data_IF_658150970117
#
_entry.id   IF_658150970117
#
_cell.length_a   1.000
_cell.length_b   1.000
_cell.length_c   1.000
_cell.angle_alpha   90.00
_cell.angle_beta   90.00
_cell.angle_gamma   90.00
#
_symmetry.space_group_name_H-M   'P 1'
#
loop_
_entity.id
_entity.type
_entity.pdbx_description
1 polymer ?
#
# COMPACT_ATOMS: atom_id res chain seq x y z
N UNK A 1 -53.61 3.36 23.03
CA UNK A 1 -53.22 2.61 21.60
C UNK A 1 -52.26 2.87 20.71
N UNK A 2 -52.22 4.44 20.15
CA UNK A 2 -51.51 5.07 19.43
C UNK A 2 -50.04 5.44 19.68
N UNK A 3 -50.09 5.76 20.79
CA UNK A 3 -48.79 6.00 21.43
C UNK A 3 -47.96 5.03 21.60
N UNK A 4 -47.91 3.34 22.04
CA UNK A 4 -47.19 2.50 21.90
C UNK A 4 -46.86 1.85 20.36
N UNK A 5 -47.65 1.60 19.59
CA UNK A 5 -47.57 1.57 17.81
C UNK A 5 -46.44 2.28 17.18
N UNK A 6 -46.32 3.93 17.71
CA UNK A 6 -45.27 4.46 16.91
C UNK A 6 -43.75 4.19 17.49
N UNK A 7 -43.91 3.98 19.15
CA UNK A 7 -42.70 3.50 19.98
C UNK A 7 -42.23 2.63 19.41
N UNK A 8 -43.23 0.98 19.04
CA UNK A 8 -42.78 0.21 18.11
C UNK A 8 -42.01 0.38 16.69
N UNK A 9 -42.91 1.22 15.93
CA UNK A 9 -42.58 1.23 15.25
C UNK A 9 -41.02 1.99 14.71
N UNK A 10 -40.68 2.71 15.85
CA UNK A 10 -39.65 3.48 15.47
C UNK A 10 -38.25 2.61 15.94
N UNK A 11 -38.96 1.50 17.40
CA UNK A 11 -37.88 1.04 17.81
C UNK A 11 -37.56 -0.17 16.35
N UNK A 12 -38.24 -0.85 15.27
CA UNK A 12 -38.21 -1.47 14.86
C UNK A 12 -37.22 -1.03 13.46
N UNK A 13 -37.79 0.77 13.09
CA UNK A 13 -36.87 1.43 12.24
C UNK A 13 -35.21 1.55 12.52
N UNK A 14 -35.13 1.70 14.33
CA UNK A 14 -33.93 1.87 14.66
C UNK A 14 -33.17 0.73 14.39
N UNK A 15 -33.58 -0.10 14.76
CA UNK A 15 -32.94 -2.07 14.70
C UNK A 15 -33.21 -2.31 13.47
N UNK A 16 -33.64 -1.50 12.36
CA UNK A 16 -32.98 -1.98 10.69
C UNK A 16 -32.36 -1.20 10.34
N UNK A 17 -32.01 0.02 10.78
CA UNK A 17 -30.82 0.85 10.65
C UNK A 17 -29.29 0.56 10.99
N UNK A 18 -30.02 0.47 12.16
CA UNK A 18 -28.39 0.22 13.01
C UNK A 18 -27.85 -1.95 12.01
N UNK A 19 -28.47 -2.86 12.39
CA UNK A 19 -28.49 -4.35 11.45
C UNK A 19 -27.74 -3.63 10.15
N UNK A 20 -28.42 -2.91 9.33
CA UNK A 20 -27.87 -2.26 7.62
C UNK A 20 -26.17 -1.58 8.31
N UNK A 21 -26.63 -0.77 8.58
CA UNK A 21 -24.93 0.05 9.23
C UNK A 21 -23.40 -1.47 9.33
N UNK A 22 -23.98 -2.56 10.07
CA UNK A 22 -22.99 -3.07 11.02
C UNK A 22 -22.86 -4.42 9.63
N UNK A 23 -23.73 -5.02 8.58
CA UNK A 23 -23.46 -5.72 7.90
C UNK A 23 -23.12 -5.35 6.94
N UNK A 24 -23.24 -4.13 6.36
CA UNK A 24 -22.32 -3.27 5.38
C UNK A 24 -20.76 -2.43 6.08
N UNK A 25 -20.38 -2.73 7.11
CA UNK A 25 -18.75 -2.46 7.08
C UNK A 25 -17.92 -3.06 6.32
N UNK A 26 -17.13 -1.93 5.66
CA UNK A 26 -16.15 -3.27 4.61
C UNK A 26 -15.29 -4.12 5.96
N UNK A 27 -15.03 -5.04 5.60
CA UNK A 27 -13.73 -5.81 5.82
C UNK A 27 -12.72 -5.09 6.43
N UNK A 28 -11.44 -5.54 7.04
CA UNK A 28 -10.31 -4.91 6.95
C UNK A 28 -9.52 -5.62 5.61
N UNK A 29 -8.27 -4.31 5.28
CA UNK A 29 -7.61 -5.74 4.36
C UNK A 29 -6.30 -5.36 5.43
N UNK A 30 -5.90 -6.40 5.40
CA UNK A 30 -3.97 -6.08 6.16
C UNK A 30 -3.09 -7.03 4.72
N UNK A 31 -2.34 -6.16 4.44
CA UNK A 31 -0.99 -6.86 3.21
C UNK A 31 -0.05 -6.63 3.76
N UNK A 32 0.81 -7.58 3.59
CA UNK A 32 2.43 -7.41 4.16
C UNK A 32 3.31 -7.59 3.13
N UNK A 33 5.05 -7.00 3.03
CA UNK A 33 5.69 -7.16 2.39
C UNK A 33 6.61 -5.94 2.37
N UNK A 34 7.35 -5.89 1.37
CA UNK A 34 8.54 -4.93 1.85
C UNK A 34 8.64 -3.86 0.82
N UNK A 35 9.54 -2.71 0.90
CA UNK A 35 9.97 -1.64 0.51
C UNK A 35 11.03 -1.69 0.32
N UNK A 36 11.83 -1.92 -1.13
CA UNK A 36 13.35 -1.96 -1.25
C UNK A 36 13.51 -0.53 -2.25
N UNK A 37 14.65 0.03 -1.42
CA UNK A 37 15.60 1.60 -1.98
C UNK A 37 16.93 1.15 -2.51
N UNK A 38 17.18 1.49 -3.50
CA UNK A 38 18.91 1.89 -3.81
C UNK A 38 18.72 3.30 -4.28
N UNK A 39 19.79 3.94 -4.07
CA UNK A 39 20.52 5.38 -4.44
C UNK A 39 21.23 5.35 -6.35
N UNK A 40 21.92 3.81 -6.18
CA UNK A 40 21.87 3.54 -7.36
C UNK A 40 21.04 3.73 -9.33
N UNK A 41 19.89 4.15 -8.94
CA UNK A 41 18.62 4.36 -9.56
C UNK A 41 17.91 3.35 -10.63
N UNK A 42 18.53 2.10 -9.93
CA UNK A 42 17.82 0.29 -10.63
C UNK A 42 18.05 -0.59 -9.37
N UNK A 43 17.72 -1.44 -9.77
CA UNK A 43 17.37 -2.81 -8.85
C UNK A 43 18.55 -2.91 -8.24
N UNK A 44 19.60 -3.28 -9.38
CA UNK A 44 20.84 -4.12 -9.40
C UNK A 44 21.80 -3.26 -9.61
N UNK A 45 23.13 -2.73 -8.96
CA UNK A 45 24.11 -2.09 -9.36
C UNK A 45 24.61 -1.05 -8.08
N UNK A 46 26.16 -0.67 -8.18
CA UNK A 46 26.84 -0.14 -7.34
C UNK A 46 27.40 -0.63 -6.32
N UNK A 47 28.24 0.47 -5.44
CA UNK A 47 28.63 0.13 -4.34
C UNK A 47 27.96 0.86 -3.53
N UNK A 48 26.52 1.57 -3.40
CA UNK A 48 26.50 2.72 -2.71
C UNK A 48 24.99 2.22 -1.79
N UNK A 49 24.27 3.13 -1.69
CA UNK A 49 23.05 2.90 -0.22
C UNK A 49 22.53 1.95 -0.59
N UNK A 50 21.90 0.54 -0.24
CA UNK A 50 20.52 0.04 -0.02
C UNK A 50 20.17 -0.11 0.77
N UNK A 51 18.86 0.00 1.39
CA UNK A 51 18.12 -0.30 2.34
C UNK A 51 16.61 -0.95 1.77
N UNK A 52 16.12 -2.38 2.98
CA UNK A 52 14.79 -2.75 2.53
C UNK A 52 14.27 -2.17 4.31
N UNK A 53 12.45 -2.10 3.90
CA UNK A 53 12.01 -2.20 4.94
C UNK A 53 10.82 -3.25 5.00
N UNK A 54 10.27 -3.66 6.16
CA UNK A 54 8.58 -4.06 6.01
C UNK A 54 7.79 -3.21 5.77
N UNK A 55 7.06 -3.89 5.04
CA UNK A 55 5.71 -2.84 4.70
C UNK A 55 4.45 -3.48 5.23
N UNK A 56 3.71 -2.97 6.11
CA UNK A 56 2.71 -3.37 6.39
C UNK A 56 1.30 -2.46 5.88
N UNK A 57 0.03 -2.42 5.16
CA UNK A 57 -1.00 -1.75 4.53
C UNK A 57 -2.16 -2.08 5.49
N UNK A 58 -2.37 -1.56 5.70
CA UNK A 58 -4.10 -1.50 6.84
C UNK A 58 -5.17 -0.53 6.17
N UNK A 59 -6.16 -1.70 5.37
CA UNK A 59 -7.22 -0.73 5.34
C UNK A 59 -8.58 -1.27 6.31
N UNK A 60 -9.01 0.41 6.22
CA UNK A 60 -10.93 -0.33 6.40
C UNK A 60 -11.38 0.76 5.54
N UNK A 61 -12.30 -0.02 4.41
CA UNK A 61 -12.79 0.63 3.22
C UNK A 61 -12.00 0.98 2.41
N UNK A 62 -11.90 2.33 2.08
CA UNK A 62 -11.39 3.21 1.38
C UNK A 62 -9.97 3.53 1.76
N UNK A 63 -9.84 3.46 2.78
CA UNK A 63 -8.77 4.40 3.93
C UNK A 63 -7.59 3.38 4.53
N UNK A 64 -6.62 3.85 5.07
CA UNK A 64 -5.73 2.98 6.11
C UNK A 64 -4.50 3.90 6.08
N UNK A 65 -3.80 3.17 6.69
CA UNK A 65 -1.88 3.06 6.49
C UNK A 65 -1.13 2.30 6.36
N UNK A 66 0.00 2.85 5.85
CA UNK A 66 1.29 2.62 4.93
C UNK A 66 2.16 2.46 6.68
N UNK A 67 2.83 1.49 6.79
CA UNK A 67 3.71 1.05 7.66
C UNK A 67 4.88 0.81 7.49
N UNK A 68 6.29 1.42 7.51
CA UNK A 68 7.43 0.82 7.42
C UNK A 68 8.30 0.52 8.49
N UNK A 69 9.34 -0.34 8.64
CA UNK A 69 9.89 -0.74 9.26
C UNK A 69 11.43 -0.83 8.93
N UNK A 70 12.15 -0.21 9.15
CA UNK A 70 13.38 -0.63 8.67
C UNK A 70 14.11 -1.84 8.95
N UNK A 71 13.99 -3.07 7.84
CA UNK A 71 14.38 -3.93 8.19
C UNK A 71 15.70 -4.96 7.98
N UNK A 72 16.25 -4.08 6.87
CA UNK A 72 18.28 -4.07 6.94
C UNK A 72 18.40 -2.92 5.77
N UNK A 73 19.82 -2.32 6.22
CA UNK A 73 20.23 -1.36 4.97
C UNK A 73 22.10 -1.05 5.45
N UNK A 74 22.25 0.09 4.72
CA UNK A 74 22.86 1.13 5.32
C UNK A 74 23.09 1.79 6.38
N UNK A 75 21.64 2.28 6.89
CA UNK A 75 20.83 3.10 7.92
C UNK A 75 19.33 3.52 7.21
N UNK A 76 18.91 4.44 7.82
CA UNK A 76 17.31 4.68 7.32
C UNK A 76 17.57 5.66 6.71
N UNK A 77 16.78 6.00 5.97
CA UNK A 77 16.73 7.48 4.69
C UNK A 77 15.77 7.83 4.69
N UNK A 78 14.79 7.24 5.56
CA UNK A 78 13.26 7.43 5.71
C UNK A 78 13.48 8.55 7.20
N UNK A 79 12.74 9.26 7.06
CA UNK A 79 12.55 10.42 8.27
C UNK A 79 11.29 10.33 8.95
N UNK A 80 9.99 9.16 7.87
CA UNK A 80 8.79 9.34 8.15
C UNK A 80 8.74 7.76 8.10
N UNK A 81 7.69 7.13 8.72
CA UNK A 81 7.65 5.94 8.50
C UNK A 81 5.79 5.15 8.99
N UNK A 82 4.91 6.16 8.77
CA UNK A 82 3.69 6.09 8.97
C UNK A 82 2.96 6.83 7.74
N UNK A 83 2.41 5.89 7.18
CA UNK A 83 2.06 6.99 5.64
C UNK A 83 0.46 6.52 5.64
N UNK A 84 -0.48 8.25 5.00
CA UNK A 84 -1.50 8.55 5.34
C UNK A 84 -2.22 7.29 3.87
N UNK A 85 -3.07 6.63 3.81
CA UNK A 85 -3.62 5.69 2.46
C UNK A 85 -5.17 6.55 2.48
N UNK A 86 -5.18 6.75 1.02
CA UNK A 86 -6.47 6.75 0.95
C UNK A 86 -7.07 6.47 -0.90
N UNK A 87 -8.50 6.62 -1.21
CA UNK A 87 -8.41 5.89 -2.34
C UNK A 87 -8.46 4.55 -2.93
N UNK A 88 -8.33 3.63 -1.60
CA UNK A 88 -7.65 2.53 -1.94
C UNK A 88 -8.86 1.49 -2.68
N UNK A 89 -8.13 0.93 -3.44
CA UNK A 89 -9.47 0.20 -4.92
C UNK A 89 -8.33 -1.27 -4.76
N UNK A 90 -8.61 -2.36 -5.23
CA UNK A 90 -7.89 -3.54 -5.38
C UNK A 90 -8.76 -4.35 -5.66
N UNK A 91 -8.38 -5.42 -6.90
CA UNK A 91 -8.35 -5.60 -7.98
C UNK A 91 -7.77 -7.61 -7.96
N UNK A 92 -8.28 -8.33 -8.57
CA UNK A 92 -7.46 -9.20 -9.17
C UNK A 92 -6.10 -9.19 -9.87
N UNK A 93 -6.24 -7.83 -10.72
CA UNK A 93 -4.64 -7.50 -11.41
C UNK A 93 -3.75 -6.33 -10.58
N UNK A 94 -4.50 -5.40 -9.51
CA UNK A 94 -4.24 -4.29 -9.05
C UNK A 94 -4.45 -3.67 -7.76
N UNK A 95 -3.95 -2.93 -7.04
CA UNK A 95 -4.29 -2.32 -6.26
C UNK A 95 -3.82 -0.91 -6.80
N UNK A 96 -4.84 -0.05 -6.02
CA UNK A 96 -4.48 1.41 -6.19
C UNK A 96 -5.05 2.56 -5.66
N UNK A 97 -4.55 3.26 -4.82
CA UNK A 97 -4.53 4.22 -3.79
C UNK A 97 -3.75 5.61 -4.17
N UNK A 98 -3.94 6.28 -2.85
CA UNK A 98 -3.36 7.49 -2.75
C UNK A 98 -2.57 7.38 -1.60
N UNK A 99 -1.24 7.76 -1.86
CA UNK A 99 -0.14 7.90 -0.34
C UNK A 99 0.12 9.13 -0.16
N UNK A 100 0.08 9.78 1.11
CA UNK A 100 0.22 11.37 1.27
C UNK A 100 -0.32 12.12 0.29
N UNK A 101 -1.32 11.66 -0.62
CA UNK A 101 -2.22 12.72 -1.60
C UNK A 101 -1.60 12.16 -3.32
N UNK A 102 -0.86 11.42 -3.18
CA UNK A 102 0.49 10.49 -4.71
C UNK A 102 -0.40 9.56 -4.92
N UNK A 103 -0.99 9.31 -6.37
CA UNK A 103 -1.28 8.12 -7.04
C UNK A 103 -0.19 7.10 -7.31
N UNK A 104 -0.66 5.87 -6.25
CA UNK A 104 0.24 4.73 -6.60
C UNK A 104 -0.75 3.87 -7.06
N UNK A 105 0.14 2.72 -8.07
CA UNK A 105 -0.24 1.87 -8.46
C UNK A 105 0.14 0.42 -8.78
N UNK A 106 0.33 -0.42 -8.25
CA UNK A 106 1.08 -1.83 -7.76
C UNK A 106 0.20 -2.96 -8.59
N UNK A 107 0.95 -3.44 -9.34
CA UNK A 107 0.59 -4.25 -10.19
C UNK A 107 0.75 -5.71 -10.16
N UNK A 108 0.37 -6.80 -10.22
CA UNK A 108 0.30 -8.09 -9.70
C UNK A 108 1.15 -8.50 -10.72
N UNK A 109 2.40 -9.18 -9.94
CA UNK A 109 3.21 -10.11 -10.79
C UNK A 109 3.05 -11.40 -10.20
N UNK A 110 2.74 -12.07 -11.79
CA UNK A 110 2.64 -13.69 -11.73
C UNK A 110 3.87 -14.46 -11.39
N UNK A 111 4.98 -14.17 -11.93
CA UNK A 111 6.13 -14.53 -12.09
C UNK A 111 7.37 -13.07 -12.15
N UNK A 112 8.12 -13.47 -11.23
CA UNK A 112 8.88 -12.37 -10.82
C UNK A 112 10.61 -12.59 -11.31
N UNK A 113 10.75 -12.24 -12.18
CA UNK A 113 12.06 -12.64 -12.90
C UNK A 113 13.31 -11.53 -12.66
N UNK A 114 12.95 -10.93 -11.97
CA UNK A 114 14.16 -9.62 -11.27
C UNK A 114 14.85 -10.47 -10.36
N UNK A 115 13.93 -10.96 -8.91
CA UNK A 115 14.32 -11.42 -7.43
C UNK A 115 14.41 -12.50 -7.74
N UNK A 116 14.51 -13.81 -8.69
CA UNK A 116 14.82 -15.03 -9.24
C UNK A 116 13.12 -15.44 -8.81
N UNK A 117 12.20 -14.92 -8.64
CA UNK A 117 11.03 -15.77 -8.30
C UNK A 117 10.66 -15.25 -6.81
N UNK A 118 11.31 -14.47 -6.15
CA UNK A 118 11.22 -13.95 -4.74
C UNK A 118 9.58 -13.64 -4.32
N UNK A 119 9.38 -12.57 -5.33
CA UNK A 119 7.87 -12.00 -5.29
C UNK A 119 6.92 -12.56 -6.52
N UNK A 120 7.22 -13.82 -6.16
CA UNK A 120 6.25 -14.35 -7.32
C UNK A 120 4.55 -14.15 -6.56
N UNK A 121 3.45 -13.44 -6.97
CA UNK A 121 1.94 -13.59 -6.56
C UNK A 121 2.17 -12.06 -5.94
N UNK A 122 3.19 -11.08 -5.91
CA UNK A 122 3.33 -9.99 -5.02
C UNK A 122 2.50 -8.61 -6.27
N UNK A 123 1.90 -7.84 -5.49
CA UNK A 123 1.46 -6.66 -6.21
C UNK A 123 2.79 -5.66 -5.64
N UNK A 124 3.31 -5.33 -7.06
CA UNK A 124 4.67 -4.53 -6.83
C UNK A 124 4.31 -3.23 -7.87
N UNK A 125 4.98 -2.33 -7.34
CA UNK A 125 5.21 -1.02 -7.95
C UNK A 125 6.71 -0.59 -7.70
N UNK A 126 6.87 -0.16 -8.90
CA UNK A 126 8.81 0.21 -9.06
C UNK A 126 8.97 1.23 -9.81
N UNK A 127 9.94 2.40 -9.29
CA UNK A 127 10.66 3.18 -10.23
C UNK A 127 11.82 3.49 -10.10
N UNK A 128 13.18 4.31 -11.24
CA UNK A 128 14.05 4.33 -11.12
C UNK A 128 14.60 5.46 -12.15
N UNK A 129 15.35 5.91 -12.04
CA UNK A 129 15.86 6.99 -13.14
C UNK A 129 17.04 6.20 -14.20
N UNK A 130 17.66 5.25 -13.42
CA UNK A 130 18.53 4.37 -14.23
C UNK A 130 18.45 2.94 -14.34
N UNK A 131 16.84 2.32 -13.75
CA UNK A 131 16.55 1.24 -14.13
C UNK A 131 15.99 0.55 -15.30
N UNK A 132 15.94 -0.50 -15.85
CA UNK A 132 16.01 -0.82 -17.11
C UNK A 132 14.52 -0.94 -17.40
N UNK A 133 13.60 -1.05 -18.48
CA UNK A 133 12.68 -0.45 -18.38
C UNK A 133 11.56 -1.72 -18.14
N UNK A 134 11.66 -3.02 -17.88
CA UNK A 134 11.39 -4.08 -17.40
C UNK A 134 11.66 -4.35 -15.90
N UNK A 135 11.88 -3.60 -15.27
CA UNK A 135 12.24 -3.32 -13.80
C UNK A 135 10.92 -2.24 -13.38
N UNK A 136 10.66 -1.39 -14.53
CA UNK A 136 10.10 -0.80 -14.01
C UNK A 136 8.01 -1.37 -14.02
N UNK A 137 7.56 -1.04 -12.87
CA UNK A 137 5.99 -1.45 -12.86
C UNK A 137 5.07 -0.96 -12.36
N UNK A 138 4.09 -0.52 -12.73
CA UNK A 138 2.87 0.21 -12.07
C UNK A 138 3.23 2.29 -11.97
N UNK A 139 2.96 2.31 -10.68
CA UNK A 139 3.15 4.19 -10.45
C UNK A 139 3.57 4.15 -9.11
N UNK A 140 4.84 4.94 -9.12
CA UNK A 140 4.77 5.41 -7.33
C UNK A 140 6.17 6.14 -7.50
N UNK A 141 6.97 6.52 -6.64
CA UNK A 141 7.27 7.58 -6.90
C UNK A 141 8.21 7.80 -5.64
N UNK A 142 9.87 8.32 -5.27
CA UNK A 142 10.85 8.23 -4.14
C UNK A 142 9.92 9.61 -3.64
N UNK A 143 9.67 10.72 -3.87
CA UNK A 143 8.99 11.28 -2.94
C UNK A 143 8.11 11.43 -2.47
N UNK A 144 7.12 10.22 -2.65
CA UNK A 144 6.47 9.99 -1.95
C UNK A 144 6.75 9.72 -0.18
N UNK A 145 7.94 9.35 -0.19
CA UNK A 145 8.67 8.57 1.31
C UNK A 145 9.57 9.69 1.77
N UNK A 146 9.34 10.76 2.89
CA UNK A 146 10.27 11.44 3.46
C UNK A 146 11.52 10.91 3.71
N UNK A 147 12.52 12.07 2.71
CA UNK A 147 14.32 11.20 2.97
C UNK A 147 14.32 10.99 1.49
N UNK A 148 13.74 9.89 0.65
CA UNK A 148 14.22 9.56 -0.64
C UNK A 148 14.35 11.12 -1.07
N UNK A 149 14.81 10.68 -2.63
CA UNK A 149 14.90 11.77 -3.47
C UNK A 149 14.83 11.42 -4.92
N UNK A 150 14.83 12.27 -5.62
CA UNK A 150 14.45 11.68 -7.36
C UNK A 150 15.09 10.55 -8.01
N UNK A 151 16.40 10.64 -7.98
CA UNK A 151 17.59 9.52 -8.40
C UNK A 151 16.95 8.48 -8.13
N UNK A 152 16.52 7.77 -6.77
CA UNK A 152 16.43 7.06 -5.74
C UNK A 152 15.66 5.65 -6.43
N UNK A 153 15.90 4.53 -7.10
CA UNK A 153 15.20 3.14 -7.00
C UNK A 153 14.35 2.70 -5.99
N UNK A 154 13.03 2.98 -5.69
CA UNK A 154 12.24 2.33 -5.29
C UNK A 154 11.49 1.53 -5.65
N UNK A 155 10.97 -0.05 -4.93
CA UNK A 155 9.91 -0.62 -5.02
C UNK A 155 9.34 -1.18 -3.82
N UNK A 156 7.57 -0.79 -3.61
CA UNK A 156 6.97 -1.61 -2.94
C UNK A 156 6.19 -2.73 -3.34
N UNK A 157 6.46 -3.78 -2.47
CA UNK A 157 6.10 -5.02 -2.94
C UNK A 157 4.99 -5.46 -1.83
N UNK A 158 3.99 -5.74 -2.07
CA UNK A 158 2.97 -5.97 -0.42
C UNK A 158 1.49 -7.58 -1.21
N UNK A 159 1.41 -8.53 -0.96
CA UNK A 159 0.69 -9.30 -0.77
C UNK A 159 -0.33 -9.93 0.66
#
# INVERSE_FOLDING_TARGET
>A
MKRKFIILVIAVMIGVTYSITVYFQPKPITLSGSMFVSDAGRSHGGFEYNAEWNATLNIQGSRGSLDLVLNIGLGDALTKHHYDVTEFKMDEKKITMKIEGEMVTLILVEVDEIWDHAFDGFYIASWGGDAPPEEIRGTIKPLIFQGLVDHYYIELRLR
#
